data_IF_393200493924
#
_entry.id   IF_393200493924
#
_cell.length_a   1.000
_cell.length_b   1.000
_cell.length_c   1.000
_cell.angle_alpha   90.00
_cell.angle_beta   90.00
_cell.angle_gamma   90.00
#
_symmetry.space_group_name_H-M   'P 1'
#
loop_
_entity.id
_entity.type
_entity.pdbx_description
1 polymer ?
#
# COMPACT_ATOMS: atom_id res chain seq x y z
N UNK A 1 5.18 -0.06 12.34
CA UNK A 1 3.66 -0.28 11.86
C UNK A 1 4.01 -2.07 11.36
N UNK A 2 2.69 -2.67 11.07
CA UNK A 2 2.30 -3.64 10.34
C UNK A 2 0.97 -3.96 9.49
N UNK A 3 1.27 -4.38 8.33
CA UNK A 3 -0.26 -4.27 7.26
C UNK A 3 -0.19 -6.02 7.61
N UNK A 4 -1.85 -5.90 7.99
CA UNK A 4 -2.32 -7.50 7.79
C UNK A 4 -3.29 -7.23 6.91
N UNK A 5 -2.65 -8.65 6.08
CA UNK A 5 -3.59 -8.87 5.21
C UNK A 5 -3.96 -10.38 4.92
N UNK A 6 -5.23 -10.88 4.48
CA UNK A 6 -5.88 -12.40 4.23
C UNK A 6 -5.52 -12.72 2.83
N UNK A 7 -4.67 -13.88 3.11
CA UNK A 7 -5.11 -14.72 2.13
C UNK A 7 -6.13 -15.58 2.12
N UNK A 8 -7.09 -15.70 1.24
CA UNK A 8 -8.09 -16.65 1.35
C UNK A 8 -8.28 -17.57 0.45
N UNK A 9 -6.83 -17.94 -0.26
CA UNK A 9 -6.55 -18.56 -1.28
C UNK A 9 -5.59 -20.02 -0.44
N UNK A 10 -5.22 -19.50 0.33
CA UNK A 10 -4.10 -20.54 1.49
C UNK A 10 -4.52 -20.11 2.92
N UNK A 11 -5.67 -19.86 3.22
CA UNK A 11 -6.38 -19.66 4.45
C UNK A 11 -5.46 -19.09 5.57
N UNK A 12 -4.60 -17.70 5.32
CA UNK A 12 -3.73 -17.95 5.92
C UNK A 12 -3.51 -15.83 6.23
N UNK A 13 -3.02 -15.60 6.96
CA UNK A 13 -2.85 -13.92 7.28
C UNK A 13 -1.24 -13.97 7.23
N UNK A 14 -0.94 -12.90 6.12
CA UNK A 14 0.29 -11.94 5.64
C UNK A 14 0.23 -10.79 6.72
N UNK A 15 1.54 -11.01 7.61
CA UNK A 15 1.79 -9.99 8.05
C UNK A 15 2.90 -9.22 7.51
N UNK A 16 3.03 -8.23 6.74
CA UNK A 16 4.06 -7.13 6.80
C UNK A 16 4.31 -6.00 7.49
N UNK A 17 5.76 -6.10 7.91
CA UNK A 17 6.11 -5.14 9.04
C UNK A 17 6.81 -3.75 7.97
N UNK A 18 6.34 -3.05 8.17
CA UNK A 18 6.76 -1.39 8.20
C UNK A 18 7.88 -0.78 8.59
N UNK A 19 9.12 -0.60 8.11
CA UNK A 19 9.76 0.11 9.07
C UNK A 19 9.66 2.03 9.87
N UNK A 20 8.40 2.84 8.90
CA UNK A 20 7.93 3.80 8.70
C UNK A 20 6.21 3.76 8.47
N UNK A 21 5.62 4.85 9.31
CA UNK A 21 4.33 4.80 8.82
C UNK A 21 4.41 5.56 7.29
N UNK A 22 3.45 5.24 6.05
CA UNK A 22 3.98 5.42 4.95
C UNK A 22 3.49 6.97 4.65
N UNK A 23 1.63 6.83 5.58
CA UNK A 23 1.08 8.27 5.64
C UNK A 23 0.26 8.13 7.01
N UNK A 24 -0.05 9.28 7.24
CA UNK A 24 -0.93 10.10 8.79
C UNK A 24 -1.81 9.37 8.82
N UNK A 25 -2.67 9.49 7.44
CA UNK A 25 -4.04 9.54 7.72
C UNK A 25 -4.90 9.09 6.55
N UNK A 26 -6.13 8.65 6.24
CA UNK A 26 -6.65 8.35 5.12
C UNK A 26 -7.69 9.77 4.37
N UNK A 27 -7.50 10.80 5.05
CA UNK A 27 -8.11 12.04 4.56
C UNK A 27 -6.69 12.46 3.70
N UNK A 28 -5.20 12.75 4.46
CA UNK A 28 -3.64 12.56 3.58
C UNK A 28 -4.08 12.51 2.46
N UNK A 29 -4.28 10.87 1.99
CA UNK A 29 -4.16 9.70 1.02
C UNK A 29 -5.43 10.79 0.12
N UNK A 30 -5.91 10.80 0.10
CA UNK A 30 -7.27 11.50 -0.79
C UNK A 30 -6.43 12.67 -1.35
N UNK A 31 -5.96 13.71 -1.07
CA UNK A 31 -5.69 14.80 -0.92
C UNK A 31 -4.08 14.70 -1.93
N UNK A 32 -3.28 13.32 -1.97
CA UNK A 32 -2.13 13.65 -2.23
C UNK A 32 -2.02 13.38 -3.42
N UNK A 33 -0.85 14.47 -4.30
CA UNK A 33 -0.16 14.63 -5.48
C UNK A 33 0.24 13.08 -5.59
N UNK A 34 0.08 12.95 -7.18
CA UNK A 34 0.92 11.69 -7.74
C UNK A 34 2.67 11.30 -7.31
N UNK A 35 3.10 12.16 -6.91
CA UNK A 35 4.47 12.30 -6.65
C UNK A 35 4.65 11.31 -5.28
N UNK A 36 3.72 11.76 -3.95
CA UNK A 36 3.70 11.35 -2.95
C UNK A 36 2.75 10.24 -3.10
N UNK A 37 1.68 10.02 -3.80
CA UNK A 37 1.11 8.25 -3.89
C UNK A 37 2.49 7.68 -4.52
N UNK A 38 3.55 7.95 -5.54
CA UNK A 38 4.44 7.47 -5.82
C UNK A 38 5.26 6.89 -4.53
N UNK A 39 5.91 7.91 -3.74
CA UNK A 39 7.06 7.77 -2.72
C UNK A 39 5.88 6.28 -1.65
N UNK A 40 4.74 6.63 -1.36
CA UNK A 40 3.26 5.90 -0.59
C UNK A 40 4.19 4.60 -1.02
N UNK A 41 3.45 4.04 -2.16
CA UNK A 41 3.67 2.40 -3.09
C UNK A 41 4.98 2.78 -3.11
N UNK A 42 6.34 3.46 -3.62
CA UNK A 42 7.24 2.48 -3.35
C UNK A 42 7.65 2.59 -2.14
N UNK A 43 7.38 2.83 -0.78
CA UNK A 43 7.84 2.66 0.00
C UNK A 43 7.17 1.14 0.68
N UNK A 44 5.95 0.95 0.37
CA UNK A 44 4.89 -0.09 0.14
C UNK A 44 5.79 -1.48 -0.02
N UNK A 45 5.69 -1.21 -1.56
CA UNK A 45 5.91 -2.03 -2.58
C UNK A 45 7.81 -2.77 -2.17
N UNK A 46 8.89 -1.92 -1.62
CA UNK A 46 9.74 -2.21 -0.97
C UNK A 46 9.61 -3.31 0.11
N UNK A 47 8.79 -3.76 0.65
CA UNK A 47 8.25 -4.61 1.95
C UNK A 47 7.14 -5.61 1.50
N UNK A 48 6.44 -5.26 0.92
CA UNK A 48 5.23 -6.12 0.52
C UNK A 48 5.98 -7.19 -0.82
N UNK A 49 5.31 -8.72 -0.36
CA UNK A 49 5.13 -9.86 -1.40
C UNK A 49 4.78 -9.52 -2.79
N UNK A 50 5.42 -9.75 -3.96
CA UNK A 50 5.39 -9.53 -4.76
C UNK A 50 3.92 -9.78 -5.46
N UNK A 51 3.45 -10.81 -5.06
CA UNK A 51 1.64 -10.55 -5.66
C UNK A 51 0.89 -9.69 -4.83
N UNK A 52 1.47 -8.69 -4.11
CA UNK A 52 0.68 -7.19 -3.35
C UNK A 52 1.04 -6.18 -3.65
N UNK A 53 2.22 -6.12 -4.78
CA UNK A 53 3.16 -5.22 -4.96
C UNK A 53 2.19 -4.02 -5.97
N UNK A 54 2.04 -2.89 -5.86
CA UNK A 54 0.92 -1.86 -6.36
C UNK A 54 1.20 -1.56 -7.84
N UNK A 55 1.06 -1.23 -9.14
CA UNK A 55 1.57 -0.84 -9.88
C UNK A 55 1.23 0.46 -9.95
N UNK A 56 2.75 1.33 -9.99
CA UNK A 56 3.24 2.53 -9.93
C UNK A 56 2.76 3.18 -11.24
N UNK A 57 2.64 2.06 -12.45
CA UNK A 57 2.30 2.67 -13.92
C UNK A 57 1.24 3.51 -13.90
N UNK A 58 0.19 2.95 -13.21
CA UNK A 58 -1.40 3.20 -13.86
C UNK A 58 -1.67 4.56 -13.44
N UNK A 59 -2.82 4.79 -13.12
CA UNK A 59 -3.71 6.22 -12.58
C UNK A 59 -3.47 6.65 -11.25
N UNK A 60 -3.46 7.94 -10.88
CA UNK A 60 -3.50 8.27 -9.41
C UNK A 60 -4.80 7.18 -8.52
N UNK A 61 -5.65 7.76 -9.19
CA UNK A 61 -7.00 6.54 -8.61
C UNK A 61 -6.72 5.28 -8.30
N UNK A 62 -6.22 4.38 -9.86
CA UNK A 62 -5.53 3.08 -8.89
C UNK A 62 -4.69 3.52 -7.77
N UNK A 63 -3.79 3.95 -7.91
CA UNK A 63 -2.51 4.25 -6.81
C UNK A 63 -3.20 3.88 -5.28
N UNK A 64 -4.49 5.35 -5.43
CA UNK A 64 -4.62 5.40 -4.32
C UNK A 64 -5.78 4.61 -3.89
N UNK A 65 -6.53 3.55 -4.61
CA UNK A 65 -7.42 2.67 -4.49
C UNK A 65 -6.40 1.29 -3.95
N UNK A 66 -4.86 1.23 -4.37
CA UNK A 66 -4.39 -0.25 -3.99
C UNK A 66 -3.94 -0.21 -2.47
N UNK A 67 -3.73 1.27 -2.40
CA UNK A 67 -3.06 2.16 -1.27
C UNK A 67 -4.33 1.80 0.35
N UNK A 68 -5.72 2.11 -0.38
CA UNK A 68 -6.20 1.84 0.93
C UNK A 68 -6.72 0.60 1.12
N UNK A 69 -6.79 -0.26 -0.42
CA UNK A 69 -7.16 -1.76 0.11
C UNK A 69 -6.50 -2.69 1.17
N UNK A 70 -4.75 -1.87 0.95
CA UNK A 70 -3.97 -2.51 1.93
C UNK A 70 -3.52 -2.33 3.32
N UNK A 71 -4.50 -1.28 3.78
CA UNK A 71 -4.06 -0.47 5.00
C UNK A 71 -5.48 -0.66 5.51
#
# INVERSE_FOLDING_TARGET
VALQNEDPTEDAVVITSLNVIPFCCHADLITMSRTQLLDVATTMNAKLPLAMQIDTSRSDTWIRHSIEVLV
#
